data_IF_470585483937
#
_entry.id   IF_470585483937
#
_cell.length_a   1.000
_cell.length_b   1.000
_cell.length_c   1.000
_cell.angle_alpha   90.00
_cell.angle_beta   90.00
_cell.angle_gamma   90.00
#
_symmetry.space_group_name_H-M   'P 1'
#
loop_
_entity.id
_entity.type
_entity.pdbx_description
1 polymer ?
#
# COMPACT_ATOMS: atom_id res chain seq x y z
N UNK A 1 -51.63 -4.65 24.44
CA UNK A 1 -51.16 -3.17 24.41
C UNK A 1 -50.35 -2.18 25.24
N UNK A 2 -49.03 -2.12 25.12
CA UNK A 2 -48.02 -1.53 25.90
C UNK A 2 -48.63 -0.03 25.94
N UNK A 3 -48.93 0.31 27.02
CA UNK A 3 -49.45 1.81 27.63
C UNK A 3 -48.45 3.25 26.90
N UNK A 4 -49.29 3.92 26.80
CA UNK A 4 -47.93 5.51 26.13
C UNK A 4 -46.65 5.69 26.66
N UNK A 5 -46.87 4.76 28.19
CA UNK A 5 -45.53 5.90 28.79
C UNK A 5 -44.22 4.64 28.36
N UNK A 6 -45.02 3.33 28.08
CA UNK A 6 -43.72 2.55 27.11
C UNK A 6 -43.23 2.60 26.35
N UNK A 7 -43.55 3.31 24.96
CA UNK A 7 -42.87 4.13 23.76
C UNK A 7 -42.22 4.94 24.29
N UNK A 8 -42.03 5.68 25.55
CA UNK A 8 -41.02 6.96 25.24
C UNK A 8 -39.69 6.56 25.43
N UNK A 9 -39.42 5.39 26.02
CA UNK A 9 -37.86 4.20 26.32
C UNK A 9 -37.47 3.65 25.38
N UNK A 10 -38.01 3.26 24.04
CA UNK A 10 -37.92 2.55 22.52
C UNK A 10 -36.46 3.50 22.27
N UNK A 11 -35.32 3.35 22.10
CA UNK A 11 -34.25 4.02 21.67
C UNK A 11 -34.68 4.07 19.84
N UNK A 12 -35.14 5.20 19.46
CA UNK A 12 -35.27 5.59 17.85
C UNK A 12 -33.71 5.09 17.24
N UNK A 13 -33.46 4.04 16.52
CA UNK A 13 -32.35 3.88 15.23
C UNK A 13 -32.40 4.84 14.67
N UNK A 14 -32.00 6.06 14.39
CA UNK A 14 -31.79 6.48 12.77
C UNK A 14 -30.98 5.37 11.85
N UNK A 15 -31.66 5.05 10.68
CA UNK A 15 -30.92 4.21 10.06
C UNK A 15 -30.72 5.51 8.95
N UNK A 16 -29.80 6.17 8.37
CA UNK A 16 -29.60 6.99 7.43
C UNK A 16 -28.96 6.10 6.10
N UNK A 17 -29.50 5.95 4.96
CA UNK A 17 -29.28 5.23 3.90
C UNK A 17 -29.21 6.23 2.81
N UNK A 18 -27.28 6.34 2.49
CA UNK A 18 -26.81 7.45 1.04
C UNK A 18 -26.85 6.52 -0.03
N UNK A 19 -28.07 6.38 -0.83
CA UNK A 19 -28.28 5.45 -2.24
C UNK A 19 -27.51 6.78 -3.08
N UNK A 20 -26.38 6.30 -3.92
CA UNK A 20 -25.78 6.75 -4.92
C UNK A 20 -26.13 6.08 -6.25
N UNK A 21 -26.88 6.73 -7.27
CA UNK A 21 -26.76 5.83 -8.58
C UNK A 21 -25.29 5.59 -8.69
N UNK A 22 -24.94 4.02 -9.47
CA UNK A 22 -24.00 3.40 -10.18
C UNK A 22 -23.03 4.67 -10.83
N UNK A 23 -22.10 5.35 -9.91
CA UNK A 23 -21.36 6.42 -10.56
C UNK A 23 -19.77 5.99 -10.96
N UNK A 24 -19.44 4.79 -11.07
CA UNK A 24 -18.95 3.72 -11.36
C UNK A 24 -18.87 2.29 -11.41
N UNK A 25 -18.00 1.66 -11.82
CA UNK A 25 -17.67 0.10 -11.70
C UNK A 25 -16.36 -0.44 -10.56
N UNK A 26 -16.92 -1.83 -9.83
CA UNK A 26 -15.64 -2.33 -9.42
C UNK A 26 -14.52 -2.16 -9.71
N UNK A 27 -13.32 -1.96 -9.08
CA UNK A 27 -11.75 -1.80 -8.93
C UNK A 27 -11.43 -2.94 -10.15
N UNK A 28 -12.14 -4.32 -9.72
CA UNK A 28 -11.81 -5.66 -10.49
C UNK A 28 -12.74 -5.53 -11.98
N UNK A 29 -13.06 -4.65 -12.26
CA UNK A 29 -13.56 -4.35 -13.82
C UNK A 29 -12.38 -3.60 -14.85
N UNK A 30 -11.32 -3.34 -14.49
CA UNK A 30 -10.45 -2.53 -15.22
C UNK A 30 -9.97 -3.22 -16.58
N UNK A 31 -9.82 -2.75 -17.46
CA UNK A 31 -9.38 -3.76 -18.37
C UNK A 31 -7.92 -3.70 -18.60
N UNK A 32 -7.11 -3.45 -18.05
CA UNK A 32 -5.52 -3.50 -17.92
C UNK A 32 -5.00 -2.27 -17.10
N UNK A 33 -3.54 -3.50 -16.81
CA UNK A 33 -2.86 -2.90 -15.88
C UNK A 33 -2.39 -1.56 -15.60
N UNK A 34 -2.46 -0.62 -17.21
CA UNK A 34 -2.21 0.51 -17.35
C UNK A 34 -3.67 1.71 -16.72
N UNK A 35 -4.71 0.40 -16.91
CA UNK A 35 -5.78 1.32 -16.43
C UNK A 35 -6.09 1.30 -15.02
N UNK A 36 -5.73 0.11 -14.41
CA UNK A 36 -5.64 0.26 -12.98
C UNK A 36 -4.51 1.18 -12.32
N UNK A 37 -3.57 1.07 -12.68
CA UNK A 37 -2.54 2.08 -11.88
C UNK A 37 -3.28 3.94 -12.39
N UNK A 38 -3.79 4.22 -13.30
CA UNK A 38 -4.41 5.11 -13.22
C UNK A 38 -5.41 5.10 -12.21
N UNK A 39 -6.58 4.48 -12.27
CA UNK A 39 -7.09 4.57 -11.26
C UNK A 39 -7.07 4.51 -9.89
N UNK A 40 -5.98 3.89 -9.45
CA UNK A 40 -5.74 3.91 -8.03
C UNK A 40 -4.68 5.45 -7.89
N UNK A 41 -4.57 5.76 -8.96
CA UNK A 41 -3.60 6.81 -8.80
C UNK A 41 -4.59 8.02 -8.33
N UNK A 42 -5.46 8.14 -9.10
CA UNK A 42 -6.58 9.37 -8.62
C UNK A 42 -7.13 9.08 -7.32
N UNK A 43 -7.14 7.73 -7.05
CA UNK A 43 -8.21 7.57 -5.92
C UNK A 43 -6.79 8.14 -4.83
N UNK A 44 -5.79 8.03 -4.47
CA UNK A 44 -4.71 8.65 -4.16
C UNK A 44 -4.43 9.58 -3.81
N UNK A 45 -4.15 10.47 -5.09
CA UNK A 45 -4.74 11.94 -5.29
C UNK A 45 -5.50 12.86 -4.96
N UNK A 46 -6.53 12.15 -4.50
CA UNK A 46 -7.95 12.47 -4.08
C UNK A 46 -7.91 12.17 -2.24
N UNK A 47 -7.21 10.52 -1.54
CA UNK A 47 -7.25 10.85 -0.74
C UNK A 47 -5.82 11.74 -0.03
N UNK A 48 -5.02 11.91 -0.72
CA UNK A 48 -3.93 13.40 -0.06
C UNK A 48 -4.35 14.54 0.14
N UNK A 49 -5.40 15.14 -1.09
CA UNK A 49 -5.98 16.08 -0.80
C UNK A 49 -6.92 16.27 0.22
N UNK A 50 -7.81 15.46 0.43
CA UNK A 50 -8.43 15.04 1.58
C UNK A 50 -7.62 14.91 3.14
N UNK A 51 -6.53 14.79 3.00
CA UNK A 51 -5.38 14.31 4.17
C UNK A 51 -5.08 15.77 4.41
N UNK A 52 -4.57 16.45 3.10
CA UNK A 52 -4.03 18.00 3.27
C UNK A 52 -4.47 19.14 3.96
N UNK A 53 -5.79 19.11 3.50
CA UNK A 53 -7.19 20.17 3.51
C UNK A 53 -7.77 19.77 5.04
N UNK A 54 -8.29 18.59 5.08
CA UNK A 54 -8.77 17.75 5.84
C UNK A 54 -8.35 17.47 7.60
N UNK A 55 -6.81 16.89 7.60
CA UNK A 55 -6.62 15.98 8.29
C UNK A 55 -6.82 14.59 8.23
N UNK A 56 -7.89 14.05 7.10
CA UNK A 56 -8.69 12.82 7.02
C UNK A 56 -7.84 11.87 6.81
N UNK A 57 -8.26 11.01 7.54
CA UNK A 57 -7.00 9.74 6.99
C UNK A 57 -8.30 8.25 6.53
N UNK A 58 -8.32 7.97 5.87
CA UNK A 58 -9.57 6.48 5.21
C UNK A 58 -9.52 5.45 6.11
N UNK A 59 -8.65 4.75 6.39
CA UNK A 59 -7.92 3.96 7.45
C UNK A 59 -8.97 2.18 6.59
N UNK A 60 -9.16 2.26 5.37
CA UNK A 60 -9.59 0.88 4.88
C UNK A 60 -9.50 1.40 2.84
N UNK A 61 -8.25 1.34 2.73
CA UNK A 61 -8.07 1.58 0.88
C UNK A 61 -8.23 0.15 0.77
N UNK A 62 -9.12 -0.60 -0.34
CA UNK A 62 -9.44 -1.28 -0.84
C UNK A 62 -9.74 -1.74 -1.93
N UNK A 63 -10.05 -3.28 -2.50
CA UNK A 63 -10.29 -2.83 -4.02
C UNK A 63 -11.68 -2.38 -4.00
N UNK A 64 -12.53 -2.42 -2.73
CA UNK A 64 -13.92 -2.16 -3.23
C UNK A 64 -14.64 -0.80 -2.63
N UNK A 65 -13.28 0.05 -2.40
CA UNK A 65 -13.57 0.94 -1.66
C UNK A 65 -13.22 2.48 -3.27
N UNK A 66 -12.75 1.90 -3.86
CA UNK A 66 -12.19 2.13 -5.42
C UNK A 66 -13.40 2.02 -6.60
N UNK A 67 -13.39 2.73 -6.82
CA UNK A 67 -14.45 2.49 -8.18
C UNK A 67 -13.69 2.80 -9.24
N UNK A 68 -13.90 2.49 -10.71
CA UNK A 68 -13.55 2.86 -11.76
C UNK A 68 -14.31 3.52 -12.27
N UNK A 69 -14.49 5.12 -12.82
CA UNK A 69 -15.74 5.53 -13.38
C UNK A 69 -15.13 5.80 -15.05
N UNK A 70 -16.32 5.48 -15.99
CA UNK A 70 -16.05 5.58 -17.44
C UNK A 70 -17.09 6.51 -18.20
N UNK A 71 -16.54 7.71 -18.59
CA UNK A 71 -17.87 8.78 -19.11
C UNK A 71 -17.74 8.73 -20.38
N UNK A 72 -18.65 8.76 -21.19
CA UNK A 72 -18.68 9.01 -22.68
C UNK A 72 -17.84 10.41 -22.98
N UNK A 73 -16.26 9.74 -24.30
CA UNK A 73 -15.56 10.93 -24.68
C UNK A 73 -14.98 11.04 -23.48
N UNK A 74 -14.46 10.71 -22.58
CA UNK A 74 -13.44 11.00 -21.29
C UNK A 74 -12.86 10.02 -20.95
N UNK A 75 -11.28 10.37 -20.21
CA UNK A 75 -10.36 9.52 -20.10
C UNK A 75 -10.81 8.65 -19.09
N UNK A 76 -10.80 7.19 -18.28
CA UNK A 76 -11.07 6.87 -17.12
C UNK A 76 -10.14 7.47 -15.83
N UNK A 77 -11.07 7.47 -14.83
CA UNK A 77 -10.78 7.82 -13.66
C UNK A 77 -10.70 7.20 -12.50
N UNK A 78 -10.15 7.59 -11.48
CA UNK A 78 -10.67 6.49 -10.18
C UNK A 78 -11.09 7.25 -9.47
N UNK A 79 -12.29 6.25 -8.40
CA UNK A 79 -12.81 7.63 -7.50
C UNK A 79 -12.82 6.71 -6.10
N UNK A 80 -12.15 7.21 -4.93
CA UNK A 80 -12.00 6.99 -3.89
C UNK A 80 -13.36 7.02 -3.05
N UNK A 81 -13.83 6.35 -2.59
CA UNK A 81 -15.55 5.73 -1.42
C UNK A 81 -15.33 5.09 -0.31
N UNK A 82 -16.56 5.35 0.40
CA UNK A 82 -16.55 4.84 1.94
C UNK A 82 -15.65 5.52 2.40
N UNK A 83 -16.10 6.41 3.26
CA UNK A 83 -15.33 6.92 4.87
C UNK A 83 -16.02 6.50 5.62
N UNK A 84 -16.39 5.82 5.56
CA UNK A 84 -16.97 5.77 7.40
C UNK A 84 -15.73 4.91 8.27
N UNK A 85 -14.94 4.02 7.84
CA UNK A 85 -13.68 4.13 9.02
C UNK A 85 -13.12 5.35 8.75
N UNK A 86 -12.99 6.42 8.54
CA UNK A 86 -12.07 7.55 8.06
C UNK A 86 -12.05 7.98 9.91
N UNK A 87 -11.18 8.84 9.74
CA UNK A 87 -10.85 9.85 10.94
C UNK A 87 -10.18 10.60 10.91
N UNK A 88 -10.32 11.59 11.51
CA UNK A 88 -9.35 13.19 11.58
C UNK A 88 -8.35 12.57 12.30
N UNK A 89 -6.96 12.86 11.90
CA UNK A 89 -5.53 12.47 12.77
C UNK A 89 -5.16 13.35 13.86
N UNK A 90 -6.14 14.39 13.91
CA UNK A 90 -5.75 15.09 15.33
C UNK A 90 -6.67 14.75 16.65
N UNK A 91 -7.40 13.69 15.85
CA UNK A 91 -8.84 13.49 17.36
C UNK A 91 -7.55 12.33 18.17
N UNK A 92 -7.54 12.65 19.33
CA UNK A 92 -7.08 11.80 20.40
C UNK A 92 -8.25 11.16 21.08
N UNK A 93 -8.91 11.25 20.46
CA UNK A 93 -10.41 10.16 21.21
C UNK A 93 -9.84 8.84 20.34
N UNK A 94 -9.00 8.55 19.02
CA UNK A 94 -8.79 7.77 18.16
C UNK A 94 -7.65 7.06 18.66
N UNK A 95 -6.98 7.82 20.24
CA UNK A 95 -6.03 7.47 19.90
C UNK A 95 -5.62 6.21 21.76
N UNK A 96 -6.60 6.75 22.22
CA UNK A 96 -6.64 5.69 23.65
C UNK A 96 -6.53 3.53 23.05
N UNK A 97 -6.73 3.44 21.62
CA UNK A 97 -6.55 2.39 21.78
C UNK A 97 -7.26 2.30 20.20
N UNK A 98 -6.00 2.25 18.90
CA UNK A 98 -6.99 2.85 17.58
C UNK A 98 -7.19 1.28 17.22
N UNK A 99 -8.88 1.13 17.00
CA UNK A 99 -9.62 0.38 16.43
C UNK A 99 -9.04 -0.35 15.49
N UNK A 100 -8.64 -1.80 15.92
CA UNK A 100 -8.59 -2.15 14.08
C UNK A 100 -9.38 -2.36 13.45
N UNK A 101 -9.64 -0.71 12.65
CA UNK A 101 -10.20 -1.14 11.41
C UNK A 101 -9.79 -1.61 9.68
N UNK A 102 -10.59 -1.50 8.96
CA UNK A 102 -9.79 -2.01 7.59
C UNK A 102 -9.95 -3.43 7.05
N UNK A 103 -10.21 -3.55 5.61
CA UNK A 103 -9.81 -4.69 5.55
C UNK A 103 -8.84 -5.46 5.46
N UNK A 104 -8.37 -6.80 6.19
CA UNK A 104 -7.68 -7.87 6.81
C UNK A 104 -6.35 -7.81 6.19
N UNK A 105 -6.65 -8.31 4.87
CA UNK A 105 -5.08 -8.38 4.01
C UNK A 105 -4.56 -7.04 3.27
N UNK A 106 -4.69 -6.22 3.90
CA UNK A 106 -4.92 -4.20 3.22
C UNK A 106 -4.38 -3.65 4.50
N UNK A 107 -4.83 -4.34 5.93
CA UNK A 107 -4.43 -3.37 7.30
C UNK A 107 -3.01 -3.34 6.79
N UNK A 108 -2.25 -1.68 7.43
CA UNK A 108 -0.85 -1.99 8.18
C UNK A 108 -0.42 -3.06 9.15
N UNK A 109 0.93 -2.96 9.13
CA UNK A 109 1.79 -3.76 10.24
C UNK A 109 1.10 -3.77 11.84
N UNK A 110 1.37 -1.82 11.45
CA UNK A 110 1.21 -1.65 12.74
C UNK A 110 -0.48 -1.66 13.30
N UNK A 111 -0.97 -1.45 12.02
CA UNK A 111 -2.55 -1.71 12.96
C UNK A 111 -2.89 -3.29 12.93
N UNK A 112 -2.74 -4.06 12.32
CA UNK A 112 -2.78 -5.57 12.85
C UNK A 112 -2.03 -5.62 14.50
N UNK A 113 -0.96 -5.12 14.44
CA UNK A 113 0.02 -5.49 15.49
C UNK A 113 -0.66 -4.74 16.83
N UNK A 114 -1.83 -3.66 16.45
CA UNK A 114 -2.09 -2.68 17.69
C UNK A 114 -0.65 -1.98 18.36
N UNK A 115 -0.19 -1.62 17.74
CA UNK A 115 1.12 -0.58 18.02
C UNK A 115 0.73 0.69 19.01
N UNK A 116 0.63 0.80 19.69
CA UNK A 116 0.85 2.51 20.25
C UNK A 116 1.50 3.48 19.73
N UNK A 117 1.53 3.74 18.35
CA UNK A 117 1.82 4.66 17.96
C UNK A 117 0.56 5.37 17.05
N UNK A 118 0.80 6.59 16.49
CA UNK A 118 -0.02 7.24 16.10
C UNK A 118 0.02 6.68 14.58
N UNK A 119 -1.30 5.81 14.16
CA UNK A 119 -1.89 6.25 12.61
C UNK A 119 -1.92 7.26 11.77
N UNK A 120 -0.98 7.29 10.58
CA UNK A 120 -1.04 8.41 10.00
C UNK A 120 -1.73 8.45 8.49
N UNK A 121 -1.44 8.76 7.56
CA UNK A 121 -1.24 9.06 5.97
C UNK A 121 -0.57 8.11 5.53
N UNK A 122 0.72 7.21 6.27
CA UNK A 122 1.41 6.49 5.38
C UNK A 122 0.78 5.00 5.34
N UNK A 123 -0.39 5.02 6.92
CA UNK A 123 -0.99 3.77 6.89
C UNK A 123 -1.85 2.96 5.74
N UNK A 124 -2.72 4.25 5.15
CA UNK A 124 -3.21 4.41 3.84
C UNK A 124 -2.47 3.53 2.37
N UNK A 125 -1.30 4.39 2.46
CA UNK A 125 -0.51 4.06 1.64
C UNK A 125 -0.03 2.55 2.00
N UNK A 126 0.94 2.33 3.10
CA UNK A 126 0.99 0.76 3.57
C UNK A 126 -0.31 -0.14 2.53
N UNK A 127 -1.57 0.47 2.74
CA UNK A 127 -2.64 -0.60 2.57
C UNK A 127 -2.83 -0.70 0.84
N UNK A 128 -2.07 0.36 0.28
CA UNK A 128 -2.07 0.80 -1.73
C UNK A 128 -1.15 -0.40 -2.01
N UNK A 129 0.30 -0.24 -1.55
CA UNK A 129 1.15 -1.62 -1.42
C UNK A 129 0.37 -3.02 -1.43
N UNK A 130 -0.30 -3.20 -0.25
CA UNK A 130 -0.47 -4.29 -0.02
C UNK A 130 -1.91 -4.84 -1.38
N UNK A 131 -2.74 -3.90 -1.76
CA UNK A 131 -3.67 -3.93 -3.13
C UNK A 131 -2.93 -3.88 -4.38
N UNK A 132 -1.62 -3.52 -4.46
CA UNK A 132 -0.83 -3.84 -5.31
C UNK A 132 -0.39 -5.11 -5.74
N UNK A 133 0.13 -5.26 -4.55
CA UNK A 133 0.38 -7.23 -4.81
C UNK A 133 -0.18 -7.72 -4.85
N UNK A 134 -1.45 -7.72 -4.33
CA UNK A 134 -2.52 -8.63 -3.94
C UNK A 134 -3.21 -8.80 -5.63
N UNK A 135 -3.62 -7.34 -5.82
CA UNK A 135 -4.03 -7.60 -7.46
C UNK A 135 -3.43 -7.68 -8.56
N UNK A 136 -2.08 -7.83 -8.99
CA UNK A 136 -0.43 -8.32 -9.37
C UNK A 136 -0.23 -9.48 -9.12
N UNK A 137 -0.87 -10.52 -8.28
CA UNK A 137 -0.34 -11.67 -7.60
C UNK A 137 -1.40 -12.25 -7.94
N UNK A 138 -3.12 -12.20 -7.59
CA UNK A 138 -3.67 -12.53 -8.08
C UNK A 138 -4.76 -12.69 -8.88
N UNK A 139 -5.12 -11.05 -9.88
CA UNK A 139 -5.75 -10.92 -10.92
C UNK A 139 -6.17 -9.69 -10.74
N UNK A 140 -5.81 -8.63 -11.50
CA UNK A 140 -6.09 -7.30 -11.90
C UNK A 140 -7.85 -7.19 -11.74
N UNK A 141 -8.11 -8.43 -12.79
CA UNK A 141 -9.97 -8.26 -12.79
C UNK A 141 -10.18 -10.02 -12.90
N UNK A 142 -11.56 -10.05 -13.16
CA UNK A 142 -12.28 -11.54 -13.48
C UNK A 142 -11.24 -12.73 -14.78
N UNK A 143 -10.69 -11.68 -15.55
CA UNK A 143 -10.15 -12.81 -16.31
C UNK A 143 -8.83 -13.08 -16.42
N UNK A 144 -7.88 -12.74 -15.32
CA UNK A 144 -7.39 -12.94 -14.98
C UNK A 144 -6.56 -13.68 -13.25
N UNK A 145 -7.44 -13.75 -12.64
CA UNK A 145 -8.32 -14.55 -12.07
C UNK A 145 -7.71 -16.03 -11.10
N UNK A 146 -7.13 -15.92 -10.19
CA UNK A 146 -6.08 -17.28 -9.98
C UNK A 146 -6.28 -17.45 -8.68
N UNK A 147 -7.23 -16.65 -7.38
CA UNK A 147 -7.34 -16.66 -6.41
C UNK A 147 -7.38 -18.14 -5.99
N UNK A 148 -8.12 -19.12 -6.45
CA UNK A 148 -8.43 -20.28 -5.83
C UNK A 148 -7.61 -21.19 -6.73
N UNK A 149 -6.18 -21.27 -7.15
CA UNK A 149 -5.68 -22.08 -8.32
C UNK A 149 -4.61 -22.00 -7.64
N UNK A 150 -3.57 -21.05 -6.16
CA UNK A 150 -2.04 -21.52 -6.24
C UNK A 150 -2.34 -21.34 -4.62
N UNK A 151 -2.46 -22.28 -3.86
CA UNK A 151 -2.62 -22.28 -2.49
C UNK A 151 -1.09 -22.24 -1.63
N UNK A 152 -0.08 -22.60 -2.27
CA UNK A 152 0.97 -22.26 -1.64
C UNK A 152 1.74 -21.12 -2.02
N UNK A 153 0.88 -19.74 -2.59
CA UNK A 153 1.23 -18.07 -2.85
C UNK A 153 1.69 -17.88 -1.40
N UNK A 154 3.07 -17.07 -1.09
CA UNK A 154 3.00 -16.39 -0.03
C UNK A 154 2.48 -15.41 0.88
N UNK A 155 1.73 -14.74 -0.38
CA UNK A 155 0.75 -13.29 -0.31
C UNK A 155 -0.19 -14.01 1.13
N UNK A 156 -0.82 -15.46 0.25
CA UNK A 156 -2.45 -15.77 1.07
C UNK A 156 -1.77 -15.74 2.58
N UNK A 157 -1.35 -15.97 3.28
CA UNK A 157 -0.81 -15.57 4.53
C UNK A 157 -1.48 -14.10 4.87
N UNK A 158 -1.18 -13.27 3.90
CA UNK A 158 -2.19 -11.96 4.56
C UNK A 158 -3.58 -11.89 4.83
N UNK A 159 -3.98 -13.27 4.61
CA UNK A 159 -5.67 -13.15 4.14
C UNK A 159 -6.08 -14.30 5.50
N UNK A 160 -5.30 -14.00 6.83
CA UNK A 160 -4.96 -15.48 7.88
C UNK A 160 -6.08 -14.71 8.77
N UNK A 161 -6.55 -15.74 9.26
CA UNK A 161 -8.18 -15.19 10.56
C UNK A 161 -7.39 -14.45 11.41
N UNK A 162 -6.14 -14.79 11.35
CA UNK A 162 -5.19 -14.28 12.82
C UNK A 162 -4.38 -12.95 12.19
N UNK A 163 -4.68 -11.09 12.61
CA UNK A 163 -3.93 -10.65 12.44
C UNK A 163 -2.68 -10.34 12.71
N UNK A 164 -2.24 -11.48 14.22
CA UNK A 164 -0.77 -11.46 14.38
C UNK A 164 0.12 -12.42 13.36
N UNK A 165 -0.58 -13.41 12.44
CA UNK A 165 -0.10 -13.98 11.40
C UNK A 165 0.43 -13.12 10.53
N UNK A 166 -0.64 -12.88 9.75
CA UNK A 166 -0.43 -11.52 8.76
C UNK A 166 0.48 -10.47 9.00
N UNK A 167 0.67 -10.04 10.26
CA UNK A 167 1.39 -9.32 10.50
C UNK A 167 3.15 -9.39 10.20
N UNK A 168 2.92 -10.85 11.03
CA UNK A 168 4.20 -11.30 10.79
C UNK A 168 5.15 -11.55 9.58
N UNK A 169 3.87 -12.25 8.77
CA UNK A 169 4.13 -12.74 7.25
C UNK A 169 4.74 -10.97 6.69
N UNK A 170 3.52 -10.97 6.58
CA UNK A 170 4.10 -8.69 6.28
C UNK A 170 5.10 -8.45 6.19
N UNK A 171 5.45 -8.39 7.50
CA UNK A 171 7.18 -8.41 8.13
C UNK A 171 7.78 -9.31 7.38
N UNK A 172 7.99 -10.51 7.36
CA UNK A 172 9.28 -10.88 6.68
C UNK A 172 9.19 -10.95 5.01
N UNK A 173 8.02 -10.74 4.37
CA UNK A 173 8.12 -10.88 2.98
C UNK A 173 8.63 -9.21 2.58
N UNK A 174 8.54 -8.13 3.74
CA UNK A 174 8.62 -6.79 3.29
C UNK A 174 9.90 -6.08 3.65
N UNK A 175 10.99 -6.97 4.46
CA UNK A 175 11.75 -6.89 5.57
C UNK A 175 12.99 -6.21 4.33
N UNK A 176 13.33 -6.83 3.49
CA UNK A 176 14.33 -6.13 2.73
C UNK A 176 13.88 -6.47 1.07
N UNK A 177 14.28 -5.79 -0.15
CA UNK A 177 14.37 -5.63 -1.35
C UNK A 177 14.44 -6.56 -2.02
N UNK A 178 14.89 -7.23 -1.63
CA UNK A 178 15.26 -9.13 -1.73
C UNK A 178 14.25 -9.67 -1.58
N UNK A 179 13.81 -9.90 0.14
CA UNK A 179 12.74 -11.00 0.65
C UNK A 179 11.61 -10.05 -0.31
N UNK A 180 11.47 -8.93 -0.55
CA UNK A 180 9.92 -8.60 -1.10
C UNK A 180 10.09 -9.04 -2.70
N UNK A 181 11.14 -9.04 -3.36
CA UNK A 181 11.21 -9.81 -4.63
C UNK A 181 10.88 -10.96 -4.52
N UNK A 182 11.68 -11.88 -4.09
CA UNK A 182 11.39 -13.74 -3.73
C UNK A 182 10.06 -13.92 -3.21
N UNK A 183 9.57 -12.98 -2.08
CA UNK A 183 8.60 -13.43 -1.82
C UNK A 183 6.89 -13.33 -2.51
N UNK A 184 7.26 -12.40 -2.78
CA UNK A 184 6.26 -11.16 -3.00
C UNK A 184 6.53 -11.18 -5.13
N UNK A 185 6.67 -10.48 -5.71
CA UNK A 185 7.28 -10.20 -6.64
C UNK A 185 7.64 -11.05 -7.88
N UNK A 186 8.02 -11.67 -6.92
CA UNK A 186 8.67 -13.22 -8.43
C UNK A 186 7.06 -13.58 -8.49
N UNK A 187 6.31 -13.75 -8.18
CA UNK A 187 4.94 -14.20 -7.61
C UNK A 187 3.89 -13.58 -8.93
N UNK A 188 4.21 -12.10 -9.29
CA UNK A 188 2.97 -11.41 -9.80
C UNK A 188 2.82 -11.95 -11.59
N UNK A 189 1.76 -11.88 -12.08
CA UNK A 189 1.05 -13.04 -12.83
C UNK A 189 2.07 -12.10 -14.13
N UNK A 190 2.80 -12.68 -15.08
CA UNK A 190 3.27 -12.51 -16.06
C UNK A 190 2.60 -12.05 -17.64
N UNK A 191 1.54 -13.07 -17.63
CA UNK A 191 0.54 -13.25 -18.70
C UNK A 191 -0.53 -12.00 -18.21
N UNK A 192 -0.16 -11.04 -17.13
CA UNK A 192 -0.98 -10.00 -16.99
C UNK A 192 -0.07 -8.93 -17.94
N UNK A 193 -1.63 -8.39 -18.72
CA UNK A 193 -0.74 -7.04 -19.56
C UNK A 193 0.32 -6.00 -18.47
N UNK A 194 1.31 -5.65 -19.20
CA UNK A 194 2.14 -4.49 -18.42
C UNK A 194 2.48 -4.77 -17.00
N UNK A 195 2.58 -6.52 -16.49
CA UNK A 195 2.68 -7.12 -15.59
C UNK A 195 4.24 -6.08 -14.98
N UNK A 196 5.94 -5.25 -15.48
CA UNK A 196 6.80 -5.00 -15.34
C UNK A 196 6.14 -4.15 -14.79
N UNK A 197 5.04 -3.24 -15.18
CA UNK A 197 5.10 -1.57 -14.84
C UNK A 197 4.27 -2.01 -13.15
N UNK A 198 3.43 -3.03 -12.57
CA UNK A 198 3.18 -3.36 -11.74
C UNK A 198 3.78 -4.12 -11.00
N UNK A 199 5.02 -4.30 -11.44
CA UNK A 199 6.64 -5.19 -10.80
C UNK A 199 7.12 -3.66 -9.79
N UNK A 200 7.08 -2.47 -11.03
CA UNK A 200 8.33 -1.45 -10.49
C UNK A 200 7.50 -0.57 -10.09
N UNK A 201 6.37 -0.27 -9.73
CA UNK A 201 5.24 0.32 -9.38
C UNK A 201 5.54 -0.33 -7.75
N UNK A 202 5.17 -1.32 -7.32
CA UNK A 202 5.31 -2.04 -6.05
C UNK A 202 6.48 -1.98 -5.73
N UNK A 203 7.94 -2.49 -6.19
CA UNK A 203 9.03 -2.04 -5.92
C UNK A 203 9.30 -0.85 -5.34
N UNK A 204 9.03 0.26 -6.08
CA UNK A 204 9.07 1.50 -5.87
C UNK A 204 8.65 2.50 -4.79
N UNK A 205 7.27 1.77 -4.50
CA UNK A 205 6.40 1.86 -3.41
C UNK A 205 6.84 1.31 -2.08
N UNK A 206 7.53 -0.22 -1.82
CA UNK A 206 7.95 -0.51 -0.68
C UNK A 206 9.53 -0.16 -0.62
N UNK A 207 10.13 0.77 -1.82
CA UNK A 207 11.31 0.90 -1.36
C UNK A 207 11.31 2.25 -0.23
N UNK A 208 10.14 3.36 -0.96
CA UNK A 208 9.60 4.66 -0.73
C UNK A 208 9.19 4.74 0.95
N UNK A 209 8.61 3.39 1.08
CA UNK A 209 7.74 3.38 2.35
C UNK A 209 8.69 2.31 3.58
N UNK A 210 9.53 1.76 2.73
CA UNK A 210 9.92 0.91 3.99
C UNK A 210 11.86 1.02 3.91
N UNK A 211 12.23 2.00 3.31
CA UNK A 211 13.62 2.03 2.62
C UNK A 211 14.36 3.71 1.86
N UNK A 212 13.25 4.30 2.99
CA UNK A 212 13.57 5.86 2.41
C UNK A 212 14.75 6.49 2.76
N UNK A 213 15.41 6.87 1.94
CA UNK A 213 16.45 7.55 1.84
C UNK A 213 16.49 9.09 2.97
N UNK A 214 15.27 9.43 3.38
CA UNK A 214 15.28 10.93 4.47
C UNK A 214 15.28 9.88 5.73
N UNK A 215 14.91 8.96 6.19
CA UNK A 215 15.21 7.81 7.44
C UNK A 215 16.98 8.41 7.66
N UNK A 216 17.21 8.23 9.19
CA UNK A 216 18.74 8.44 9.29
C UNK A 216 19.03 7.25 9.04
N UNK A 217 20.47 7.31 8.55
CA UNK A 217 20.60 5.94 7.98
C UNK A 217 20.96 4.40 9.11
N UNK A 218 21.00 5.05 10.38
CA UNK A 218 20.79 3.98 11.96
C UNK A 218 19.08 3.21 11.68
N UNK A 219 18.52 3.94 11.34
CA UNK A 219 16.75 3.59 11.59
C UNK A 219 17.29 3.19 9.93
N UNK A 220 17.28 3.69 8.86
CA UNK A 220 17.08 2.85 7.28
C UNK A 220 17.35 1.26 7.31
N UNK A 221 18.58 0.84 8.33
CA UNK A 221 18.63 -0.52 8.39
C UNK A 221 18.26 -0.90 9.23
N UNK A 222 17.03 -0.29 10.17
CA UNK A 222 16.05 -0.82 11.14
C UNK A 222 14.79 -1.44 10.49
N UNK A 223 14.65 -0.10 10.16
CA UNK A 223 13.19 -0.10 8.84
C UNK A 223 12.71 -1.78 8.84
N UNK A 224 12.43 -2.41 9.54
CA UNK A 224 11.53 -4.02 9.10
C UNK A 224 12.47 -4.59 8.90
N UNK A 225 13.71 -4.95 9.75
CA UNK A 225 14.73 -6.10 9.66
C UNK A 225 15.49 -5.86 8.54
N UNK A 226 15.64 -4.79 7.49
CA UNK A 226 16.64 -5.05 6.53
C UNK A 226 18.38 -5.52 6.90
N UNK A 227 18.11 -6.72 6.13
CA UNK A 227 20.30 -7.13 6.08
C UNK A 227 20.50 -5.70 5.92
N UNK A 228 21.98 -6.10 6.01
CA UNK A 228 22.85 -4.64 5.11
C UNK A 228 23.25 -4.76 3.58
N UNK A 229 22.01 -5.73 2.90
CA UNK A 229 22.41 -5.88 1.74
C UNK A 229 22.49 -4.98 0.40
N UNK A 230 22.58 -3.75 0.56
CA UNK A 230 22.24 -2.59 -0.41
C UNK A 230 23.90 -3.09 -1.06
N UNK A 231 23.44 -3.86 -1.89
CA UNK A 231 24.12 -3.70 -3.36
C UNK A 231 23.92 -5.45 -4.19
N UNK A 232 23.11 -5.43 -4.84
CA UNK A 232 23.15 -6.12 -6.62
C UNK A 232 22.42 -5.71 -7.22
N UNK A 233 23.27 -6.07 -8.90
CA UNK A 233 23.81 -5.38 -9.77
C UNK A 233 22.19 -5.41 -10.27
N UNK A 234 22.18 -4.33 -11.85
CA UNK A 234 21.29 -3.88 -12.57
C UNK A 234 20.44 -4.96 -13.46
N UNK A 235 18.52 -4.97 -12.93
CA UNK A 235 17.98 -6.07 -13.63
C UNK A 235 18.36 -6.20 -15.48
N UNK A 236 19.00 -6.84 -15.75
CA UNK A 236 19.03 -7.04 -17.32
C UNK A 236 18.27 -7.49 -17.62
N UNK A 237 16.96 -7.81 -17.15
CA UNK A 237 15.90 -8.84 -17.52
C UNK A 237 14.50 -7.62 -18.34
N UNK A 238 14.52 -6.14 -18.11
CA UNK A 238 13.75 -4.70 -18.27
C UNK A 238 14.51 -3.49 -18.83
N UNK A 239 15.61 -3.79 -19.70
CA UNK A 239 15.69 -2.76 -20.14
C UNK A 239 15.56 -2.58 -21.85
N UNK A 240 14.68 -1.31 -21.62
CA UNK A 240 13.89 -1.01 -23.14
C UNK A 240 15.89 -0.26 -23.17
N UNK A 241 16.17 -0.76 -24.59
CA UNK A 241 17.20 -0.32 -24.83
C UNK A 241 17.57 1.19 -25.02
N UNK A 242 18.81 0.80 -24.20
CA UNK A 242 20.15 2.04 -25.17
C UNK A 242 21.13 1.70 -24.31
N UNK A 243 22.48 1.62 -26.01
CA UNK A 243 23.84 0.74 -25.19
C UNK A 243 24.62 2.12 -25.21
N UNK A 244 25.97 1.94 -24.65
CA UNK A 244 27.04 2.53 -24.32
C UNK A 244 27.85 2.33 -22.58
N UNK A 245 28.45 2.22 -22.64
CA UNK A 245 29.97 1.84 -22.91
C UNK A 245 31.34 2.51 -21.45
N UNK A 246 31.72 1.18 -21.68
CA UNK A 246 33.36 1.34 -20.68
C UNK A 246 33.66 1.32 -19.47
N UNK A 247 34.20 0.46 -18.44
CA UNK A 247 35.20 0.70 -17.81
C UNK A 247 34.61 -0.27 -16.09
N UNK A 248 35.54 -0.59 -15.27
CA UNK A 248 36.55 -1.41 -14.72
C UNK A 248 36.83 -1.72 -13.45
N UNK A 249 37.31 -2.97 -13.53
CA UNK A 249 37.14 -3.88 -11.97
C UNK A 249 38.59 -3.15 -11.23
N UNK A 250 38.50 -2.66 -9.90
CA UNK A 250 39.44 -3.21 -8.91
C UNK A 250 38.40 -3.51 -7.37
N UNK A 251 39.04 -4.70 -7.01
CA UNK A 251 38.77 -5.29 -5.80
C UNK A 251 39.61 -4.60 -4.85
N UNK A 252 38.88 -4.26 -3.89
CA UNK A 252 39.97 -3.81 -2.39
C UNK A 252 39.10 -4.92 -0.76
N UNK A 253 39.29 -5.61 -0.30
CA UNK A 253 38.97 -6.29 1.35
C UNK A 253 39.26 -5.06 1.74
N UNK A 254 38.14 -4.85 3.16
CA UNK A 254 38.75 -4.60 4.38
C UNK A 254 37.59 -4.88 5.50
N UNK A 255 37.69 -5.49 6.09
CA UNK A 255 36.84 -6.05 7.28
C UNK A 255 37.11 -4.66 8.47
N UNK A 256 36.15 -4.57 9.44
CA UNK A 256 36.36 -4.53 10.33
C UNK A 256 34.78 -4.10 11.20
N UNK A 257 34.86 -4.55 12.38
CA UNK A 257 34.62 -3.43 13.48
C UNK A 257 32.47 -3.75 14.34
N UNK A 258 32.74 -5.27 14.75
CA UNK A 258 31.57 -5.15 15.71
C UNK A 258 31.27 -4.05 16.87
N UNK A 259 31.14 -3.07 16.94
CA UNK A 259 30.90 -2.00 18.27
C UNK A 259 29.39 -2.33 18.26
N UNK A 260 28.78 -3.13 19.38
CA UNK A 260 27.71 -3.03 20.07
C UNK A 260 27.65 -1.96 20.96
N UNK A 261 26.93 -0.77 20.32
CA UNK A 261 26.96 0.57 20.66
C UNK A 261 25.50 0.46 21.36
N UNK A 262 25.17 1.12 22.44
CA UNK A 262 23.90 0.39 23.09
C UNK A 262 22.75 1.37 22.87
N UNK A 263 22.43 1.97 21.85
CA UNK A 263 21.84 2.49 20.57
C UNK A 263 20.38 2.04 21.36
N UNK A 264 19.40 3.11 22.16
CA UNK A 264 18.07 2.84 22.14
C UNK A 264 17.48 2.38 20.85
N UNK A 265 16.78 1.09 21.26
CA UNK A 265 16.07 0.94 19.55
C UNK A 265 15.21 1.54 18.65
N UNK A 266 15.34 2.15 18.19
CA UNK A 266 14.29 2.89 17.24
C UNK A 266 13.55 2.20 16.42
N UNK A 267 12.22 2.13 17.03
CA UNK A 267 11.28 2.04 16.44
C UNK A 267 10.87 2.51 14.98
N UNK A 268 11.09 1.69 13.86
CA UNK A 268 11.12 2.64 12.58
C UNK A 268 10.03 3.24 12.18
N UNK A 269 8.28 2.18 12.86
CA UNK A 269 7.39 2.56 12.86
C UNK A 269 7.10 4.34 13.50
N UNK A 270 8.06 4.49 14.24
CA UNK A 270 7.76 5.55 14.92
C UNK A 270 8.60 6.84 14.51
N UNK A 271 9.56 6.15 13.58
CA UNK A 271 11.03 7.29 12.99
C UNK A 271 9.54 8.01 11.57
N UNK A 272 8.90 6.82 10.87
CA UNK A 272 8.82 7.09 9.77
C UNK A 272 7.72 7.97 10.14
N UNK A 273 6.74 8.37 11.23
CA UNK A 273 5.37 9.40 11.20
C UNK A 273 6.11 10.71 11.34
N UNK A 274 7.76 10.35 11.38
CA UNK A 274 8.47 12.27 11.89
C UNK A 274 8.36 12.41 10.19
N UNK A 275 8.29 11.66 9.06
CA UNK A 275 8.62 12.23 7.97
C UNK A 275 7.53 12.08 6.94
N UNK A 276 5.85 11.55 7.78
CA UNK A 276 5.21 11.76 7.00
C UNK A 276 4.88 11.84 5.91
N UNK A 277 5.42 13.34 6.12
CA UNK A 277 4.50 14.64 4.98
C UNK A 277 5.51 13.98 3.58
N UNK A 278 7.06 14.29 3.88
CA UNK A 278 8.09 13.96 2.36
C UNK A 278 7.91 12.55 2.20
N UNK A 279 7.65 11.80 2.93
CA UNK A 279 7.45 10.18 2.68
C UNK A 279 6.22 10.42 1.15
N UNK A 280 5.08 10.85 2.12
CA UNK A 280 3.42 10.98 0.75
C UNK A 280 3.99 11.55 0.06
N UNK A 281 4.45 12.69 -0.18
CA UNK A 281 5.43 13.32 -1.37
C UNK A 281 5.87 12.15 -2.34
N UNK A 282 6.87 11.91 -1.95
CA UNK A 282 7.55 10.97 -2.84
C UNK A 282 7.04 9.97 -3.18
N UNK A 283 5.89 9.40 -2.70
CA UNK A 283 4.71 8.12 -3.09
C UNK A 283 4.03 8.49 -4.15
N UNK A 284 3.25 9.41 -3.64
CA UNK A 284 2.61 10.11 -4.41
C UNK A 284 3.15 11.11 -5.99
N UNK A 285 4.43 10.91 -6.45
CA UNK A 285 5.48 10.95 -7.17
C UNK A 285 5.75 9.63 -7.91
N UNK A 286 5.93 9.11 -7.37
CA UNK A 286 6.42 7.56 -7.66
C UNK A 286 4.63 6.96 -8.19
N UNK A 287 3.82 7.36 -7.75
CA UNK A 287 2.48 6.72 -8.52
C UNK A 287 2.31 7.02 -10.01
N UNK A 288 2.14 8.87 -8.99
CA UNK A 288 2.36 10.00 -10.43
C UNK A 288 2.41 9.68 -11.80
N UNK A 289 3.97 9.32 -11.56
CA UNK A 289 4.95 8.66 -13.08
C UNK A 289 4.62 8.19 -13.48
N UNK A 290 3.97 6.91 -12.64
CA UNK A 290 3.58 5.38 -12.89
C UNK A 290 2.31 5.56 -13.82
N UNK A 291 1.31 6.33 -13.42
CA UNK A 291 0.12 6.63 -14.28
C UNK A 291 0.45 7.48 -15.56
N UNK A 292 1.34 8.39 -15.48
CA UNK A 292 1.82 9.07 -16.45
C UNK A 292 2.37 8.29 -17.76
N UNK A 293 2.70 7.55 -17.86
CA UNK A 293 3.55 6.20 -18.14
C UNK A 293 2.31 5.31 -18.89
N UNK A 294 1.32 5.02 -17.90
CA UNK A 294 0.23 4.44 -18.20
C UNK A 294 -0.68 4.96 -18.94
N UNK A 295 -0.83 6.28 -19.13
CA UNK A 295 -1.84 7.25 -19.67
C UNK A 295 -1.41 7.16 -21.58
N UNK A 296 -0.10 6.95 -21.52
CA UNK A 296 0.74 7.14 -22.54
C UNK A 296 0.75 5.96 -23.31
N UNK A 297 0.36 4.83 -23.12
CA UNK A 297 0.41 3.99 -23.36
C UNK A 297 -0.67 3.12 -24.09
N UNK A 298 -1.66 4.16 -23.26
CA UNK A 298 -3.13 3.91 -24.00
C UNK A 298 -3.79 4.43 -25.04
N UNK A 299 -3.18 5.57 -25.53
CA UNK A 299 -3.08 6.59 -26.61
C UNK A 299 -2.36 5.56 -27.42
#
# INVERSE_FOLDING_TARGET
>A
MLSAEQQKDTPFCLHARHAMTPIGQRLREVDSAAELIIVLNDAMVCHNAINESCGILHRDISANNILVVREKDKPVRGMLIDFDCAIVESDKSASIRPERTGTLPFMSIANLERMDIQRTVLDDWESLLYLVCWLATFGINRKNDREDEDEHLPIKSWSSDSPSITAREKRNHLDSVRSFRVNILKHFQKKQDLWGALYHLARRLHESLFFNGNLDEKVRMRCHGATDDLLEEPDDDLIMEESDGSGDNRDTHSENGLNKDSSEEVNPFVERITHAKSLTKDLLEVLSKSAALAYKRMK
#
